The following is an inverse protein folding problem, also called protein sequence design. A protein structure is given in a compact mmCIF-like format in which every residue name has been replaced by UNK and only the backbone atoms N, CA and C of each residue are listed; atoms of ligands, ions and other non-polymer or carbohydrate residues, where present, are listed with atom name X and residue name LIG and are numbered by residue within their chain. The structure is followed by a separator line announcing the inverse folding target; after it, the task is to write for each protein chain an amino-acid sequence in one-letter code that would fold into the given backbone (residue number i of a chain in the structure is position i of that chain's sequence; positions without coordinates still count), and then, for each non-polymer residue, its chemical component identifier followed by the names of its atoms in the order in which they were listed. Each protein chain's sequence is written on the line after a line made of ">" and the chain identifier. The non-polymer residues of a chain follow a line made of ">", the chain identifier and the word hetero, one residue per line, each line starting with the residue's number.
data_IF_927584217376
#
_entry.id   IF_927584217376
#
_cell.length_a   1.000
_cell.length_b   1.000
_cell.length_c   1.000
_cell.angle_alpha   90.00
_cell.angle_beta   90.00
_cell.angle_gamma   90.00
#
_symmetry.space_group_name_H-M   'P 1'
#
loop_
_entity.id
_entity.type
_entity.pdbx_description
1 polymer ?
#
# COMPACT_ATOMS: atom_id res chain seq x y z
N UNK A 1 -4.14 -1.69 -14.61
CA UNK A 1 -4.66 -2.83 -13.53
C UNK A 1 -5.15 -2.77 -13.11
N UNK A 2 -6.15 -1.93 -12.04
CA UNK A 2 -7.13 -1.92 -11.45
C UNK A 2 -8.56 -2.20 -12.66
N UNK A 3 -8.60 -2.24 -13.57
CA UNK A 3 -9.73 -2.64 -14.38
C UNK A 3 -9.70 -4.29 -14.90
N UNK A 4 -8.38 -4.61 -14.87
CA UNK A 4 -8.10 -5.99 -15.01
C UNK A 4 -8.54 -6.67 -14.08
N UNK A 5 -8.14 -6.16 -12.51
CA UNK A 5 -8.64 -6.96 -11.50
C UNK A 5 -9.95 -6.72 -11.08
N UNK A 6 -10.61 -5.67 -11.59
CA UNK A 6 -11.98 -6.00 -11.68
C UNK A 6 -12.87 -6.56 -12.23
N UNK A 7 -12.59 -7.01 -13.68
CA UNK A 7 -12.91 -8.12 -15.18
C UNK A 7 -12.65 -9.71 -14.32
N UNK A 8 -11.26 -10.09 -13.90
CA UNK A 8 -10.73 -11.10 -13.51
C UNK A 8 -10.37 -11.03 -12.57
N UNK A 9 -10.26 -10.34 -11.48
CA UNK A 9 -9.83 -10.58 -9.72
C UNK A 9 -8.29 -10.43 -10.16
N UNK A 10 -7.63 -11.14 -8.99
CA UNK A 10 -6.15 -11.22 -8.86
C UNK A 10 -5.62 -11.88 -7.91
N UNK A 11 -4.95 -13.24 -7.85
CA UNK A 11 -4.66 -14.40 -7.37
C UNK A 11 -4.50 -13.64 -5.67
N UNK A 12 -3.94 -12.98 -5.77
CA UNK A 12 -3.55 -12.06 -4.09
C UNK A 12 -4.71 -11.24 -3.79
N UNK A 13 -5.80 -11.09 -3.78
CA UNK A 13 -7.20 -10.53 -3.67
C UNK A 13 -7.74 -11.55 -3.09
N UNK A 14 -8.64 -11.43 -1.69
CA UNK A 14 -9.71 -11.75 -0.99
C UNK A 14 -10.87 -10.41 -1.04
N UNK A 15 -11.92 -11.14 -2.03
CA UNK A 15 -13.42 -10.20 -1.91
C UNK A 15 -14.03 -10.20 -0.60
N UNK A 16 -14.40 -9.26 0.03
CA UNK A 16 -14.49 -7.69 -0.76
C UNK A 16 -13.27 -6.72 -0.31
N UNK A 17 -12.97 -6.18 -1.79
CA UNK A 17 -11.70 -5.63 -1.33
C UNK A 17 -11.67 -4.08 -1.94
N UNK A 18 -11.58 -2.72 -1.88
CA UNK A 18 -11.36 -1.15 -2.11
C UNK A 18 -10.06 -1.58 -2.82
N UNK A 19 -9.74 -1.54 -3.99
CA UNK A 19 -9.09 -1.13 -4.88
C UNK A 19 -8.07 -0.14 -5.57
N UNK A 20 -7.21 0.44 -6.05
CA UNK A 20 -6.35 1.50 -6.43
C UNK A 20 -5.56 1.81 -5.60
N UNK A 21 -4.27 1.92 -5.95
CA UNK A 21 -2.82 1.62 -5.84
C UNK A 21 -2.01 2.65 -6.24
N UNK A 22 -2.80 3.97 -6.57
CA UNK A 22 -1.50 4.96 -7.64
C UNK A 22 -1.99 5.90 -6.68
N UNK A 23 -1.81 6.44 -5.54
CA UNK A 23 -2.58 7.65 -4.80
C UNK A 23 -1.76 8.65 -4.69
N UNK A 24 -2.21 9.74 -3.76
CA UNK A 24 -1.71 11.27 -3.22
C UNK A 24 -2.84 11.62 -2.50
N UNK A 25 -2.33 12.33 -1.30
CA UNK A 25 -3.37 12.75 -0.75
C UNK A 25 -3.12 13.51 0.54
N UNK A 26 -3.78 13.83 1.69
CA UNK A 26 -2.95 14.82 2.59
C UNK A 26 -3.49 13.87 3.83
N UNK A 27 -2.57 13.96 4.97
CA UNK A 27 -2.51 13.23 6.10
C UNK A 27 -3.85 13.72 7.17
N UNK A 28 -4.61 13.50 7.64
CA UNK A 28 -5.75 13.60 8.64
C UNK A 28 -5.48 13.07 10.01
N UNK A 29 -5.08 12.29 10.02
CA UNK A 29 -4.87 11.38 10.94
C UNK A 29 -3.51 11.11 11.45
N UNK A 30 -2.53 10.84 12.36
CA UNK A 30 -1.24 9.98 12.57
C UNK A 30 -1.86 9.22 13.90
N UNK A 31 -1.28 7.78 13.66
CA UNK A 31 -1.15 7.25 14.80
C UNK A 31 0.04 7.58 16.04
N UNK A 32 -0.08 7.18 17.01
CA UNK A 32 0.42 7.84 18.46
C UNK A 32 1.89 7.30 18.37
N UNK A 33 1.99 6.26 17.26
CA UNK A 33 3.58 5.24 17.44
C UNK A 33 4.31 6.41 15.98
N UNK A 34 3.81 7.34 14.88
CA UNK A 34 4.05 7.60 14.14
C UNK A 34 5.19 8.98 13.88
N UNK A 35 6.00 8.71 13.95
CA UNK A 35 7.05 9.79 13.53
C UNK A 35 7.54 10.76 12.42
N UNK A 36 8.32 11.77 12.48
CA UNK A 36 8.46 12.53 10.91
C UNK A 36 7.06 12.92 10.02
N UNK A 37 6.10 12.48 10.35
CA UNK A 37 5.12 13.36 9.16
C UNK A 37 4.23 14.67 10.27
N UNK A 38 3.19 14.95 9.93
CA UNK A 38 2.28 15.98 10.46
C UNK A 38 0.71 15.84 9.72
N UNK A 39 -0.19 16.13 10.55
CA UNK A 39 -1.34 16.66 9.84
C UNK A 39 -1.53 17.36 9.27
N UNK A 40 -1.95 17.36 7.83
CA UNK A 40 -2.16 18.50 6.82
C UNK A 40 -1.20 18.20 5.65
N UNK A 41 -0.07 17.30 5.89
CA UNK A 41 0.78 17.21 4.86
C UNK A 41 0.40 16.21 3.84
N UNK A 42 0.76 16.91 2.66
CA UNK A 42 0.49 16.44 1.50
C UNK A 42 1.57 14.75 0.86
N UNK A 43 1.00 13.72 0.49
CA UNK A 43 2.31 12.49 0.28
C UNK A 43 1.67 11.43 -0.43
N UNK A 44 2.46 11.20 -1.62
CA UNK A 44 2.61 10.19 -2.32
C UNK A 44 2.42 9.06 -1.60
N UNK A 45 1.54 7.72 -1.95
CA UNK A 45 1.37 6.59 -1.51
C UNK A 45 2.34 5.32 -1.86
N UNK A 46 3.51 4.82 -2.15
CA UNK A 46 4.37 3.75 -2.49
C UNK A 46 3.32 2.77 -2.06
N UNK A 47 2.69 1.93 -2.84
CA UNK A 47 1.87 0.92 -2.98
C UNK A 47 2.40 -0.68 -2.61
N UNK A 48 3.42 -0.61 -2.84
CA UNK A 48 4.59 -1.82 -2.47
C UNK A 48 5.06 -1.81 -1.14
N UNK A 49 5.06 -2.71 -0.61
CA UNK A 49 5.00 -3.41 1.39
C UNK A 49 6.10 -4.28 0.83
N UNK A 50 7.86 -4.18 1.05
CA UNK A 50 8.69 -4.93 1.20
C UNK A 50 8.31 -5.57 2.50
N UNK A 51 9.17 -7.00 2.84
CA UNK A 51 9.18 -7.23 3.78
C UNK A 51 10.05 -7.23 4.94
N UNK A 52 11.62 -6.36 4.11
CA UNK A 52 12.29 -6.00 5.18
C UNK A 52 13.42 -6.87 5.47
N UNK A 53 13.09 -8.42 4.98
CA UNK A 53 14.02 -9.07 5.83
C UNK A 53 14.48 -10.42 4.78
N UNK A 54 13.97 -10.43 3.71
CA UNK A 54 14.13 -11.26 2.25
C UNK A 54 16.08 -11.12 1.55
N UNK A 55 16.40 -11.89 1.02
CA UNK A 55 17.51 -12.10 0.39
C UNK A 55 18.20 -10.33 -0.56
N UNK A 56 16.98 -9.96 -0.76
CA UNK A 56 16.57 -8.78 -1.83
C UNK A 56 16.34 -7.29 -0.87
N UNK A 57 15.76 -7.87 -0.25
CA UNK A 57 15.54 -6.44 1.18
C UNK A 57 16.61 -6.25 1.48
N UNK A 58 17.72 -7.18 1.80
CA UNK A 58 18.43 -6.70 2.85
C UNK A 58 19.99 -6.11 2.10
N UNK A 59 19.64 -6.42 0.90
CA UNK A 59 20.60 -6.02 -0.42
C UNK A 59 20.08 -4.18 -0.89
N UNK A 60 18.89 -3.77 -0.05
CA UNK A 60 18.37 -2.60 -0.62
C UNK A 60 17.79 -2.51 -2.09
N UNK A 61 17.21 -4.50 -2.67
CA UNK A 61 16.53 -4.34 -3.84
C UNK A 61 15.27 -4.80 -3.46
N UNK A 62 14.66 -4.03 -2.90
CA UNK A 62 13.25 -3.81 -2.45
C UNK A 62 11.89 -4.37 -3.19
N UNK A 63 12.33 -3.99 -4.44
CA UNK A 63 11.39 -4.43 -6.11
C UNK A 63 11.46 -5.24 -6.05
N UNK A 64 12.34 -6.33 -6.10
CA UNK A 64 12.18 -7.96 -5.64
C UNK A 64 12.32 -9.00 -4.35
N UNK A 65 11.53 -7.87 -3.40
CA UNK A 65 10.96 -8.58 -2.03
C UNK A 65 10.68 -10.22 -2.51
N UNK A 66 10.92 -10.82 -1.95
CA UNK A 66 10.10 -12.44 -2.32
C UNK A 66 8.80 -12.43 -1.34
N UNK A 67 8.69 -11.69 -0.62
CA UNK A 67 7.39 -11.83 0.12
C UNK A 67 6.44 -10.30 0.17
N UNK A 68 6.42 -9.37 -1.24
CA UNK A 68 6.11 -8.62 -1.72
C UNK A 68 4.57 -8.26 -1.14
N UNK A 69 4.22 -7.53 -0.46
CA UNK A 69 2.73 -7.40 -0.35
C UNK A 69 2.53 -5.89 -1.23
N UNK A 70 1.21 -5.55 -1.43
CA UNK A 70 0.39 -4.41 -1.77
C UNK A 70 -1.01 -3.85 -1.42
N UNK A 71 -0.79 -2.47 -1.49
CA UNK A 71 -1.89 -1.57 -0.97
C UNK A 71 -2.97 -2.50 -2.64
N UNK A 72 -4.76 -2.02 -2.37
CA UNK A 72 -5.29 -2.73 -3.43
C UNK A 72 -5.26 -4.03 -3.69
N UNK A 73 -4.29 -4.64 -3.53
CA UNK A 73 -4.29 -6.32 -3.18
C UNK A 73 -4.46 -6.67 -2.03
N UNK A 74 -3.24 -6.89 -1.15
CA UNK A 74 -3.51 -7.56 0.11
C UNK A 74 -4.13 -6.69 1.17
N UNK A 75 -4.17 -5.33 1.23
CA UNK A 75 -4.49 -4.21 2.11
C UNK A 75 -5.51 -3.62 0.73
N UNK A 76 -6.58 -3.06 1.57
CA UNK A 76 -7.83 -1.93 0.76
C UNK A 76 -6.78 -1.12 0.27
N UNK A 77 -7.06 -0.48 -0.77
CA UNK A 77 -6.81 0.91 -2.04
C UNK A 77 -7.04 2.27 -1.19
N UNK A 78 -7.44 2.92 -2.54
CA UNK A 78 -7.90 4.87 -2.10
C UNK A 78 -8.48 4.63 -3.46
N UNK A 79 -9.14 4.03 -3.88
CA UNK A 79 -10.54 4.35 -4.43
C UNK A 79 -11.21 4.46 -3.20
N UNK A 80 -11.44 5.54 -2.61
CA UNK A 80 -12.09 5.20 -1.41
C UNK A 80 -11.63 7.24 -0.72
N UNK A 81 -12.52 7.90 0.63
CA UNK A 81 -12.02 8.60 0.78
C UNK A 81 -11.27 8.83 1.42
N UNK A 82 -11.31 7.49 2.62
CA UNK A 82 -10.01 7.46 3.76
C UNK A 82 -9.44 6.30 3.49
N UNK A 83 -8.18 6.08 3.50
CA UNK A 83 -7.70 5.03 3.56
C UNK A 83 -6.70 4.95 5.03
N UNK A 84 -6.58 3.75 5.55
CA UNK A 84 -5.34 3.12 6.45
C UNK A 84 -3.93 3.08 5.88
N UNK A 85 -3.12 3.57 6.62
CA UNK A 85 -1.54 2.87 6.00
C UNK A 85 -0.69 2.39 7.19
N UNK A 86 -1.03 1.07 7.69
CA UNK A 86 -0.18 0.77 8.40
C UNK A 86 0.73 0.16 8.16
N UNK A 87 2.37 0.70 8.95
CA UNK A 87 2.93 0.47 8.61
C UNK A 87 3.84 -0.35 10.25
#
# INVERSE_FOLDING_TARGET
>A
TDIKVYHHGHKHMRFPRVTGHELAGEIVELGRKVNGYKIGERVAVAPAIPCGRCFYCRRGMQSMCLNLSAIGYHYDGGFAEFMLLLF
#
